data_IF_648845761237
#
_entry.id   IF_648845761237
#
_cell.length_a   1.000
_cell.length_b   1.000
_cell.length_c   1.000
_cell.angle_alpha   90.00
_cell.angle_beta   90.00
_cell.angle_gamma   90.00
#
_symmetry.space_group_name_H-M   'P 1'
#
loop_
_entity.id
_entity.type
_entity.pdbx_description
1 polymer ?
#
# COMPACT_ATOMS: atom_id res chain seq x y z
N UNK A 1 14.92 10.48 -9.13
CA UNK A 1 13.84 10.72 -10.29
C UNK A 1 12.18 9.92 -9.24
N UNK A 2 11.97 11.73 -9.33
CA UNK A 2 10.82 11.27 -8.57
C UNK A 2 9.98 10.57 -9.74
N UNK A 3 9.10 9.41 -9.20
CA UNK A 3 8.29 8.94 -9.95
C UNK A 3 6.48 9.36 -9.82
N UNK A 4 6.51 10.00 -10.70
CA UNK A 4 5.22 11.39 -10.67
C UNK A 4 3.61 10.65 -11.31
N UNK A 5 3.92 9.56 -12.07
CA UNK A 5 3.30 8.45 -12.23
C UNK A 5 2.62 8.24 -11.75
N UNK A 6 1.10 8.18 -11.95
CA UNK A 6 -0.19 7.45 -11.25
C UNK A 6 -0.54 6.17 -11.69
N UNK A 7 0.26 5.55 -12.81
CA UNK A 7 0.51 4.29 -13.10
C UNK A 7 1.51 3.70 -13.70
N UNK A 8 2.46 3.17 -13.36
CA UNK A 8 3.86 2.21 -13.68
C UNK A 8 3.63 1.22 -14.38
N UNK A 9 3.91 1.00 -15.69
CA UNK A 9 3.83 -0.82 -16.08
C UNK A 9 5.30 -1.06 -16.83
N UNK A 10 5.20 -1.66 -16.01
CA UNK A 10 6.55 -2.55 -17.20
C UNK A 10 6.35 -4.07 -17.60
N UNK A 11 6.73 -4.27 -18.81
CA UNK A 11 6.60 -5.61 -19.40
C UNK A 11 8.35 -5.74 -19.97
N UNK A 12 8.96 -6.19 -19.18
CA UNK A 12 10.50 -6.47 -19.47
C UNK A 12 11.49 -7.76 -18.71
N UNK A 13 12.74 -7.60 -18.97
CA UNK A 13 13.55 -8.36 -18.67
C UNK A 13 14.63 -7.56 -17.63
N UNK A 14 14.51 -6.39 -17.40
CA UNK A 14 15.36 -5.68 -16.55
C UNK A 14 14.30 -5.41 -15.51
N UNK A 15 14.89 -4.87 -14.58
CA UNK A 15 14.37 -4.18 -13.33
C UNK A 15 14.56 -2.88 -13.67
N UNK A 16 13.58 -2.00 -13.13
CA UNK A 16 13.50 -0.87 -13.04
C UNK A 16 14.45 -0.02 -12.38
N UNK A 17 15.48 0.82 -12.21
CA UNK A 17 16.22 1.28 -11.54
C UNK A 17 16.01 1.98 -10.04
N UNK A 18 14.87 2.48 -10.11
CA UNK A 18 14.50 3.03 -8.87
C UNK A 18 13.85 2.00 -7.95
N UNK A 19 13.46 0.24 -8.52
CA UNK A 19 13.33 -0.49 -7.50
C UNK A 19 14.86 -1.36 -6.93
N UNK A 20 15.91 -0.99 -7.36
CA UNK A 20 17.12 -1.39 -6.83
C UNK A 20 17.22 -0.72 -6.03
N UNK A 21 17.17 0.23 -5.26
CA UNK A 21 17.21 1.43 -4.23
C UNK A 21 15.91 1.22 -3.23
N UNK A 22 16.34 1.16 -2.30
CA UNK A 22 14.93 1.18 -0.87
C UNK A 22 14.17 2.31 -1.81
N UNK A 23 12.97 2.04 -2.10
CA UNK A 23 11.69 2.78 -2.54
C UNK A 23 10.51 2.73 -1.87
N UNK A 24 10.04 3.83 -1.09
CA UNK A 24 8.57 3.71 -0.27
C UNK A 24 7.71 3.77 -1.43
N UNK A 25 6.35 3.21 -1.56
CA UNK A 25 5.44 2.66 -2.45
C UNK A 25 4.40 3.17 -1.54
N UNK A 26 3.66 4.27 -2.01
CA UNK A 26 2.35 4.45 -1.89
C UNK A 26 1.03 3.67 -2.78
N UNK A 27 1.80 3.02 -3.67
CA UNK A 27 1.12 2.24 -4.99
C UNK A 27 0.76 0.62 -4.22
N UNK A 28 -0.50 0.86 -4.89
CA UNK A 28 -0.65 -0.75 -4.75
C UNK A 28 0.02 -1.38 -5.95
N UNK A 29 0.96 -2.69 -5.74
CA UNK A 29 1.86 -2.85 -6.46
C UNK A 29 1.59 -4.47 -7.09
N UNK A 30 1.64 -4.86 -8.21
CA UNK A 30 1.36 -6.20 -8.52
C UNK A 30 2.85 -6.76 -9.70
N UNK A 31 3.63 -7.47 -9.32
CA UNK A 31 4.91 -8.40 -10.05
C UNK A 31 4.40 -9.50 -10.17
N UNK A 32 4.40 -9.78 -11.68
CA UNK A 32 4.19 -11.44 -11.88
C UNK A 32 5.39 -11.87 -12.99
N UNK A 33 5.95 -12.87 -12.10
CA UNK A 33 7.06 -13.57 -12.81
C UNK A 33 6.48 -14.62 -13.94
N UNK A 34 7.04 -14.22 -15.07
CA UNK A 34 6.95 -15.16 -16.16
C UNK A 34 8.08 -16.28 -16.48
N UNK A 35 9.03 -15.68 -15.58
CA UNK A 35 10.31 -16.48 -16.22
C UNK A 35 11.70 -15.54 -15.21
N UNK A 36 12.70 -17.18 -14.74
CA UNK A 36 13.30 -16.94 -13.67
C UNK A 36 12.61 -16.83 -12.05
N UNK A 37 13.80 -15.93 -11.71
CA UNK A 37 12.83 -15.57 -10.03
C UNK A 37 13.71 -14.20 -9.72
N UNK A 38 13.13 -13.68 -8.75
CA UNK A 38 13.83 -12.57 -8.26
C UNK A 38 13.63 -12.01 -6.56
N UNK A 39 14.46 -11.97 -6.02
CA UNK A 39 14.54 -11.30 -4.14
C UNK A 39 14.34 -10.40 -4.41
N UNK A 40 13.07 -10.32 -3.13
CA UNK A 40 13.47 -8.59 -2.68
C UNK A 40 12.88 -8.22 -1.39
N UNK A 41 13.06 -6.96 -0.87
CA UNK A 41 12.58 -6.98 0.47
C UNK A 41 11.71 -5.93 0.43
N UNK A 42 10.76 -6.36 1.63
CA UNK A 42 9.61 -5.57 2.32
C UNK A 42 9.79 -5.10 4.08
N UNK A 43 9.40 -4.04 3.91
CA UNK A 43 9.88 -3.57 5.30
C UNK A 43 10.77 -4.39 5.73
N UNK A 44 12.23 -4.68 5.76
CA UNK A 44 12.88 -5.13 5.78
C UNK A 44 13.04 -6.94 6.01
N UNK A 45 11.56 -7.52 5.49
CA UNK A 45 11.58 -8.67 5.33
C UNK A 45 11.41 -9.11 3.96
N UNK A 46 13.17 -10.46 3.56
CA UNK A 46 13.32 -11.04 2.82
C UNK A 46 12.10 -11.78 2.29
N UNK A 47 11.82 -11.42 1.07
CA UNK A 47 10.71 -13.09 0.05
C UNK A 47 11.67 -13.28 -1.27
N UNK A 48 10.82 -14.12 -2.02
CA UNK A 48 11.54 -14.65 -3.30
C UNK A 48 10.67 -15.25 -4.06
N UNK A 49 10.27 -14.91 -5.23
CA UNK A 49 9.23 -15.21 -6.14
C UNK A 49 9.81 -15.48 -7.41
N UNK A 50 8.80 -16.79 -7.74
CA UNK A 50 9.69 -17.50 -9.20
C UNK A 50 8.50 -17.36 -10.03
N UNK A 51 9.13 -18.25 -11.01
CA UNK A 51 8.16 -18.23 -12.44
C UNK A 51 6.76 -18.83 -11.99
N UNK A 52 5.77 -18.13 -12.24
CA UNK A 52 4.75 -18.94 -12.28
C UNK A 52 3.82 -17.73 -10.61
N UNK A 53 4.70 -17.19 -10.37
CA UNK A 53 4.19 -16.66 -8.93
C UNK A 53 3.74 -15.19 -9.56
N UNK A 54 2.78 -14.38 -8.08
CA UNK A 54 2.40 -13.58 -8.72
C UNK A 54 2.88 -12.47 -6.88
N UNK A 55 3.79 -11.36 -6.97
CA UNK A 55 3.47 -10.69 -5.92
C UNK A 55 2.38 -9.52 -6.11
N UNK A 56 1.94 -9.72 -4.37
CA UNK A 56 0.98 -8.11 -4.19
C UNK A 56 1.27 -7.46 -3.34
N UNK A 57 1.83 -6.20 -3.47
CA UNK A 57 2.28 -4.98 -2.57
C UNK A 57 2.07 -4.14 -2.31
N UNK A 58 1.36 -3.51 -1.09
CA UNK A 58 0.24 -2.79 -0.16
C UNK A 58 0.99 -1.50 -0.49
N UNK A 59 0.12 -0.43 -0.83
CA UNK A 59 0.94 1.27 -0.61
C UNK A 59 1.24 0.96 0.93
N UNK A 60 2.49 1.77 1.35
CA UNK A 60 2.97 2.43 2.49
C UNK A 60 3.92 1.59 2.95
N UNK A 61 4.69 0.91 2.02
CA UNK A 61 6.18 -0.19 2.47
C UNK A 61 6.93 0.63 1.61
N UNK A 62 8.10 -0.30 1.95
CA UNK A 62 9.38 0.00 1.56
C UNK A 62 9.90 -1.27 1.22
N UNK A 63 10.31 -1.01 -0.32
CA UNK A 63 10.48 -2.36 -1.20
C UNK A 63 12.03 -1.55 -1.68
N UNK A 64 12.74 -2.78 -1.87
CA UNK A 64 13.98 -3.28 -2.54
C UNK A 64 14.07 -4.52 -3.32
N UNK A 65 14.24 -4.18 -4.59
CA UNK A 65 14.60 -5.63 -5.19
C UNK A 65 16.12 -5.67 -4.85
N UNK A 66 16.58 -6.83 -4.45
CA UNK A 66 17.81 -7.28 -4.18
C UNK A 66 18.91 -7.86 -5.24
N UNK A 67 17.97 -8.96 -5.78
CA UNK A 67 18.59 -9.72 -7.26
C UNK A 67 17.39 -10.24 -7.63
N UNK A 68 17.82 -10.90 -9.11
CA UNK A 68 17.41 -11.13 -10.02
C UNK A 68 18.18 -12.21 -11.00
N UNK A 69 17.43 -13.32 -11.76
CA UNK A 69 18.28 -14.47 -12.68
C UNK A 69 18.30 -13.58 -13.49
N UNK A 70 19.30 -13.82 -14.21
CA UNK A 70 19.60 -13.62 -16.03
C UNK A 70 18.12 -13.77 -16.92
N UNK A 71 17.54 -14.61 -16.64
CA UNK A 71 16.61 -15.04 -17.59
C UNK A 71 14.86 -14.58 -16.57
N UNK A 72 15.24 -13.72 -16.13
CA UNK A 72 14.03 -12.83 -15.29
C UNK A 72 13.74 -12.16 -16.10
N UNK A 73 11.91 -12.43 -16.26
CA UNK A 73 10.55 -11.85 -17.29
C UNK A 73 10.02 -11.28 -16.23
N UNK A 74 9.37 -10.61 -16.24
CA UNK A 74 7.98 -10.15 -15.09
C UNK A 74 7.32 -9.31 -16.02
N UNK A 75 6.11 -8.78 -15.12
CA UNK A 75 4.81 -7.77 -15.48
C UNK A 75 4.84 -7.05 -14.52
N UNK A 76 5.26 -5.82 -14.29
CA UNK A 76 4.81 -4.69 -13.16
C UNK A 76 3.59 -4.11 -13.53
N UNK A 77 2.78 -3.78 -12.11
CA UNK A 77 1.93 -3.38 -12.45
C UNK A 77 1.78 -2.03 -10.91
N UNK A 78 1.60 -1.04 -11.27
CA UNK A 78 1.72 -0.04 -9.93
C UNK A 78 0.71 1.14 -10.43
N UNK A 79 -0.10 1.24 -9.14
CA UNK A 79 -0.94 2.03 -9.67
C UNK A 79 -1.32 2.84 -8.24
N UNK A 80 -1.98 4.23 -7.97
CA UNK A 80 -2.32 4.99 -6.52
C UNK A 80 -3.99 4.56 -6.34
N UNK A 81 -4.39 4.04 -5.63
CA UNK A 81 -6.37 3.92 -5.35
C UNK A 81 -6.77 5.61 -5.20
N UNK A 82 -6.17 6.45 -5.13
CA UNK A 82 -6.47 7.75 -5.24
C UNK A 82 -7.05 8.45 -6.57
N UNK A 83 -6.97 7.44 -7.78
CA UNK A 83 -7.40 7.53 -9.43
C UNK A 83 -8.92 6.95 -9.38
N UNK A 84 -8.96 6.06 -8.64
CA UNK A 84 -10.43 5.34 -8.19
C UNK A 84 -10.62 5.32 -7.38
N UNK A 85 -10.45 5.70 -6.13
CA UNK A 85 -11.05 6.38 -4.80
C UNK A 85 -12.80 5.95 -4.34
N UNK A 86 -12.72 7.49 -5.48
CA UNK A 86 -14.47 7.44 -5.60
C UNK A 86 -15.28 6.32 -5.90
N UNK A 87 -14.63 5.51 -6.76
CA UNK A 87 -15.86 4.12 -7.98
C UNK A 87 -15.53 3.56 -6.96
N UNK A 88 -14.60 3.15 -5.36
CA UNK A 88 -14.42 2.03 -4.87
C UNK A 88 -15.44 1.99 -4.01
N UNK A 89 -15.92 2.79 -3.59
CA UNK A 89 -16.76 3.04 -1.96
C UNK A 89 -15.50 2.12 -0.93
N UNK A 90 -16.32 1.23 -0.17
CA UNK A 90 -15.81 0.47 0.65
C UNK A 90 -14.97 -0.34 0.34
N UNK A 91 -14.86 -1.02 -1.08
CA UNK A 91 -13.66 -2.06 -1.22
C UNK A 91 -12.13 -1.20 -1.28
N UNK A 92 -11.90 0.13 -1.01
CA UNK A 92 -10.85 0.53 -0.36
C UNK A 92 -10.57 0.18 0.88
N UNK A 93 -11.25 0.57 1.83
CA UNK A 93 -11.47 0.09 2.94
C UNK A 93 -10.88 -1.76 3.25
N UNK A 94 -11.61 -2.46 2.37
CA UNK A 94 -11.16 -4.36 2.07
C UNK A 94 -9.69 -3.79 1.68
N UNK A 95 -9.16 -3.71 0.96
CA UNK A 95 -7.49 -3.56 0.43
C UNK A 95 -6.80 -3.42 1.25
N UNK A 96 -7.22 -2.02 2.35
CA UNK A 96 -5.96 -1.64 3.14
C UNK A 96 -6.27 -2.53 4.70
N UNK A 97 -7.26 -3.19 4.39
CA UNK A 97 -7.29 -4.42 5.97
C UNK A 97 -6.19 -5.47 5.38
N UNK A 98 -6.55 -5.96 3.72
CA UNK A 98 -5.68 -7.00 3.37
C UNK A 98 -4.26 -6.49 3.65
N UNK A 99 -3.80 -5.38 3.41
CA UNK A 99 -2.25 -5.21 3.69
C UNK A 99 -1.86 -4.55 5.04
N UNK A 100 -3.28 -4.82 5.75
CA UNK A 100 -2.96 -4.64 7.26
C UNK A 100 -2.84 -6.00 8.23
N UNK A 101 -4.21 -7.13 7.25
CA UNK A 101 -3.53 -8.30 8.09
C UNK A 101 -2.81 -9.30 7.67
N UNK A 102 -1.69 -9.07 6.98
CA UNK A 102 -0.76 -9.68 6.02
C UNK A 102 0.47 -9.01 7.17
N UNK A 103 1.07 -9.31 7.94
CA UNK A 103 2.45 -8.43 8.64
C UNK A 103 3.63 -8.17 7.58
N UNK A 104 3.99 -8.82 6.82
CA UNK A 104 4.94 -8.48 5.37
C UNK A 104 4.58 -7.02 4.68
N UNK A 105 2.77 -7.28 4.37
CA UNK A 105 2.35 -6.19 3.12
C UNK A 105 3.01 -6.73 1.98
N UNK A 106 3.00 -7.91 2.09
CA UNK A 106 3.58 -8.24 0.62
C UNK A 106 2.72 -10.02 1.36
N UNK A 107 2.70 -10.47 -0.46
CA UNK A 107 2.03 -11.82 -0.90
C UNK A 107 2.57 -12.58 -1.81
N UNK A 108 3.07 -13.67 -2.12
CA UNK A 108 3.93 -14.25 -2.86
C UNK A 108 2.91 -15.44 -3.01
N UNK A 109 2.26 -15.45 -4.59
CA UNK A 109 1.47 -16.81 -4.93
C UNK A 109 0.66 -17.13 -6.04
N UNK A 110 1.04 -18.65 -6.39
CA UNK A 110 0.30 -18.87 -7.84
C UNK A 110 -1.55 -18.80 -7.31
N UNK A 111 -1.70 -17.77 -7.92
CA UNK A 111 -2.91 -17.08 -8.41
C UNK A 111 -4.15 -18.31 -9.25
N UNK A 112 -3.50 -18.49 -9.99
CA UNK A 112 -4.11 -18.73 -11.42
C UNK A 112 -5.14 -18.11 -12.44
N UNK A 113 -4.53 -16.24 -11.80
CA UNK A 113 -4.91 -15.40 -12.56
C UNK A 113 -4.01 -14.43 -13.39
N UNK A 114 -2.42 -15.07 -13.44
CA UNK A 114 -1.61 -14.63 -13.57
C UNK A 114 -1.49 -13.96 -15.52
N UNK A 115 -2.28 -14.56 -16.12
CA UNK A 115 -2.26 -14.32 -17.77
C UNK A 115 -3.47 -13.55 -17.84
N UNK A 116 -4.48 -13.06 -16.48
CA UNK A 116 -5.22 -12.51 -16.86
C UNK A 116 -4.91 -10.94 -16.22
N UNK A 117 -4.06 -10.56 -15.22
CA UNK A 117 -3.57 -9.51 -14.67
C UNK A 117 -2.51 -9.08 -16.01
N UNK A 118 -2.14 -10.29 -16.43
CA UNK A 118 -0.79 -9.11 -17.40
C UNK A 118 -1.74 -8.70 -18.46
N UNK A 119 -2.77 -9.23 -18.95
CA UNK A 119 -3.55 -8.77 -19.99
C UNK A 119 -3.74 -7.49 -19.64
N UNK A 120 -4.77 -7.49 -18.42
CA UNK A 120 -4.96 -5.89 -18.04
C UNK A 120 -4.22 -5.14 -17.82
N UNK A 121 -2.52 -5.43 -17.46
CA UNK A 121 -1.45 -4.75 -17.39
C UNK A 121 -1.16 -4.35 -19.29
N UNK A 122 -1.14 -5.13 -19.97
CA UNK A 122 -1.03 -4.70 -21.02
C UNK A 122 -1.76 -3.68 -21.98
N UNK A 123 -3.23 -3.45 -21.54
CA UNK A 123 -4.13 -3.28 -21.83
C UNK A 123 -4.33 -1.38 -21.56
N UNK A 124 -3.83 -1.45 -19.83
CA UNK A 124 -3.50 -0.41 -19.70
C UNK A 124 -2.26 0.36 -19.91
N UNK A 125 -0.71 -0.72 -20.31
CA UNK A 125 -0.13 0.16 -21.18
C UNK A 125 -0.20 0.67 -22.46
N UNK A 126 -1.17 0.06 -23.30
CA UNK A 126 -1.85 0.80 -24.51
C UNK A 126 -2.53 1.75 -24.17
N UNK A 127 -3.18 2.23 -23.11
CA UNK A 127 -3.68 3.59 -22.97
C UNK A 127 -2.83 4.60 -22.07
N UNK A 128 -1.62 3.92 -21.70
CA UNK A 128 -0.93 5.20 -21.41
C UNK A 128 -0.11 5.73 -22.34
N UNK A 129 0.39 5.02 -23.74
CA UNK A 129 1.22 4.92 -24.94
C UNK A 129 0.39 6.03 -25.51
N UNK A 130 -0.93 6.73 -25.56
CA UNK A 130 -1.57 7.14 -26.37
C UNK A 130 -1.10 8.92 -26.36
N UNK A 131 -0.84 9.18 -27.48
CA UNK A 131 -0.21 10.53 -27.60
C UNK A 131 -1.04 11.65 -26.90
N UNK A 132 -2.24 11.25 -27.17
CA UNK A 132 -3.69 12.37 -27.13
C UNK A 132 -4.57 11.60 -26.18
N UNK A 133 -4.63 11.71 -25.22
CA UNK A 133 -5.64 10.73 -24.48
C UNK A 133 -6.94 11.26 -24.30
N UNK A 134 -8.12 11.08 -25.10
CA UNK A 134 -9.10 11.09 -25.34
C UNK A 134 -9.94 10.52 -23.86
N UNK A 135 -11.19 11.92 -23.44
CA UNK A 135 -11.98 11.55 -22.41
C UNK A 135 -12.53 10.34 -21.82
N UNK A 136 -12.81 9.14 -22.97
CA UNK A 136 -12.96 7.81 -23.32
C UNK A 136 -11.88 6.99 -23.06
N UNK A 137 -11.06 7.29 -23.36
CA UNK A 137 -9.59 6.44 -23.13
C UNK A 137 -9.28 6.71 -21.17
N UNK A 138 -9.09 7.75 -20.92
CA UNK A 138 -9.15 8.15 -19.62
C UNK A 138 -10.65 7.25 -18.65
N UNK A 139 -11.53 7.27 -19.14
CA UNK A 139 -12.62 6.55 -18.28
C UNK A 139 -12.28 4.97 -18.25
N UNK A 140 -11.68 4.66 -19.34
CA UNK A 140 -11.13 2.62 -19.85
C UNK A 140 -10.59 2.66 -18.78
N UNK A 141 -9.82 3.49 -18.77
CA UNK A 141 -8.24 3.11 -17.68
C UNK A 141 -8.73 2.89 -16.43
N UNK A 142 -9.50 4.05 -15.84
CA UNK A 142 -10.35 3.84 -14.47
C UNK A 142 -10.70 2.66 -14.48
N UNK A 143 -11.82 2.46 -15.51
CA UNK A 143 -12.58 1.09 -15.34
C UNK A 143 -11.33 -0.04 -14.99
N UNK A 144 -10.40 -0.41 -16.08
CA UNK A 144 -9.44 -1.28 -16.11
C UNK A 144 -8.47 -1.39 -14.78
N UNK A 145 -8.32 -0.37 -14.28
CA UNK A 145 -7.87 -0.54 -12.65
C UNK A 145 -9.09 -0.91 -11.58
N UNK A 146 -9.93 -0.52 -11.70
CA UNK A 146 -11.18 -1.30 -10.97
C UNK A 146 -11.39 -2.57 -11.01
N UNK A 147 -11.36 -2.51 -11.99
CA UNK A 147 -11.59 -4.25 -12.58
C UNK A 147 -10.24 -5.44 -11.98
N UNK A 148 -9.07 -4.97 -12.00
CA UNK A 148 -8.19 -5.03 -11.72
C UNK A 148 -8.15 -5.04 -10.16
N UNK A 149 -8.55 -4.19 -9.49
CA UNK A 149 -8.63 -3.65 -7.69
C UNK A 149 -9.75 -4.81 -7.10
N UNK A 150 -10.71 -5.37 -8.22
CA UNK A 150 -12.21 -6.26 -7.77
C UNK A 150 -11.04 -7.54 -7.79
N UNK A 151 -10.78 -8.15 -8.65
CA UNK A 151 -9.88 -9.29 -8.77
C UNK A 151 -8.96 -8.96 -7.33
N UNK A 152 -8.52 -8.46 -7.21
CA UNK A 152 -7.48 -8.33 -6.38
C UNK A 152 -8.32 -9.18 -4.98
N UNK A 153 -9.06 -7.98 -4.76
CA UNK A 153 -9.98 -8.45 -3.72
C UNK A 153 -10.91 -9.91 -3.42
N UNK A 154 -10.83 -10.37 -5.08
CA UNK A 154 -11.35 -11.66 -4.91
C UNK A 154 -10.73 -12.65 -4.73
N UNK A 155 -9.35 -12.50 -5.32
CA UNK A 155 -7.91 -13.29 -4.75
C UNK A 155 -7.89 -13.57 -3.45
N UNK A 156 -7.91 -12.10 -2.74
CA UNK A 156 -7.56 -11.68 -1.21
C UNK A 156 -9.04 -12.32 -0.11
N UNK A 157 -10.12 -12.35 -0.75
CA UNK A 157 -11.69 -12.51 0.20
C UNK A 157 -11.11 -14.30 0.19
N UNK A 158 -10.42 -15.16 -0.93
CA UNK A 158 -10.85 -16.23 -0.79
C UNK A 158 -10.23 -17.03 0.51
N UNK A 159 -8.61 -16.46 0.85
CA UNK A 159 -8.43 -16.67 1.82
C UNK A 159 -8.88 -16.25 3.36
N UNK A 160 -9.78 -15.66 3.65
CA UNK A 160 -10.84 -15.50 4.43
C UNK A 160 -11.93 -16.55 4.62
N UNK A 161 -12.70 -16.88 3.72
CA UNK A 161 -13.97 -17.96 3.76
C UNK A 161 -13.98 -18.67 4.83
N UNK A 162 -12.39 -19.15 5.41
CA UNK A 162 -11.98 -20.59 6.58
C UNK A 162 -11.96 -19.96 7.58
N UNK A 163 -12.11 -18.88 7.98
CA UNK A 163 -12.30 -18.07 9.26
C UNK A 163 -13.64 -18.58 10.06
N UNK A 164 -13.33 -18.63 11.08
CA UNK A 164 -14.52 -19.30 12.37
C UNK A 164 -14.95 -18.01 12.82
N UNK A 165 -16.65 -18.39 12.75
CA UNK A 165 -17.03 -16.55 12.86
C UNK A 165 -17.03 -15.73 13.61
N UNK A 166 -16.49 -16.22 14.93
CA UNK A 166 -15.42 -15.13 16.02
C UNK A 166 -15.00 -14.30 15.05
N UNK A 167 -13.92 -14.87 14.49
CA UNK A 167 -12.83 -14.51 13.52
C UNK A 167 -13.14 -13.36 12.69
N UNK A 168 -14.57 -13.50 12.28
CA UNK A 168 -15.41 -12.53 11.41
C UNK A 168 -15.76 -11.73 12.11
N UNK A 169 -16.35 -12.05 13.13
CA UNK A 169 -16.69 -10.59 13.85
C UNK A 169 -15.35 -9.61 14.41
N UNK A 170 -14.19 -10.45 14.56
CA UNK A 170 -13.33 -9.44 14.77
C UNK A 170 -13.01 -8.91 14.03
N UNK A 171 -12.72 -9.35 12.71
CA UNK A 171 -12.60 -8.76 11.21
C UNK A 171 -13.67 -7.42 11.30
N UNK A 172 -14.75 -7.47 11.42
CA UNK A 172 -15.99 -6.71 10.99
C UNK A 172 -15.18 -5.34 11.82
N UNK A 173 -14.91 -5.73 13.24
CA UNK A 173 -14.74 -4.79 14.04
C UNK A 173 -13.43 -4.11 13.81
N UNK A 174 -12.30 -4.96 13.33
CA UNK A 174 -10.85 -4.33 12.75
C UNK A 174 -11.17 -3.47 11.60
N UNK A 175 -12.46 -3.57 10.73
CA UNK A 175 -12.87 -2.63 9.53
C UNK A 175 -13.25 -1.75 10.04
N UNK A 176 -14.13 -1.40 11.03
CA UNK A 176 -14.30 -0.29 11.05
C UNK A 176 -13.48 0.66 11.86
N UNK A 177 -12.52 -0.21 12.85
CA UNK A 177 -10.98 0.24 13.45
C UNK A 177 -10.12 1.67 12.23
N UNK A 178 -10.58 0.54 11.02
CA UNK A 178 -9.41 1.14 9.99
C UNK A 178 -10.45 2.10 9.21
N UNK A 179 -11.51 1.81 9.22
CA UNK A 179 -12.43 3.54 8.81
C UNK A 179 -12.39 4.51 9.58
N UNK A 180 -12.58 4.36 11.13
CA UNK A 180 -12.01 5.29 11.66
C UNK A 180 -10.82 6.04 12.15
N UNK A 181 -9.98 5.51 11.84
CA UNK A 181 -8.94 5.58 11.92
C UNK A 181 -8.03 6.77 10.71
N UNK A 182 -8.38 6.23 9.45
CA UNK A 182 -8.69 6.80 8.19
C UNK A 182 -9.07 8.38 7.87
N UNK A 183 -10.38 8.35 9.46
CA UNK A 183 -11.28 9.75 9.25
C UNK A 183 -10.67 10.72 10.02
N UNK A 184 -9.66 10.27 11.46
CA UNK A 184 -9.70 10.44 12.42
C UNK A 184 -7.90 10.42 12.88
N UNK A 185 -6.99 10.09 12.21
CA UNK A 185 -5.40 9.64 12.44
C UNK A 185 -4.98 10.70 12.55
N UNK A 186 -5.34 12.21 11.77
CA UNK A 186 -4.72 13.45 11.64
C UNK A 186 -4.67 14.55 13.40
N UNK A 187 -5.82 14.06 13.92
CA UNK A 187 -6.47 14.86 15.07
C UNK A 187 -6.16 13.85 16.61
N UNK A 188 -6.49 12.64 16.51
CA UNK A 188 -7.34 11.36 17.19
C UNK A 188 -6.44 10.57 17.66
N UNK A 189 -5.34 10.45 18.21
CA UNK A 189 -4.23 9.66 18.78
C UNK A 189 -4.20 8.85 19.92
N UNK A 190 -4.86 8.58 20.71
CA UNK A 190 -5.49 8.19 21.92
C UNK A 190 -6.67 6.76 21.63
N UNK A 191 -5.99 5.67 21.90
CA UNK A 191 -7.14 4.50 21.49
C UNK A 191 -8.23 4.38 22.64
N UNK A 192 -8.11 5.04 23.37
CA UNK A 192 -9.43 5.04 23.97
C UNK A 192 -10.74 5.69 23.02
N UNK A 193 -10.04 7.17 22.17
CA UNK A 193 -11.07 7.67 21.25
C UNK A 193 -11.84 6.75 20.39
N UNK A 194 -10.91 5.64 19.48
CA UNK A 194 -11.69 4.74 18.62
C UNK A 194 -12.41 3.65 19.23
N UNK A 195 -11.64 3.12 20.71
CA UNK A 195 -12.54 2.01 21.51
C UNK A 195 -13.75 2.52 21.95
N UNK A 196 -14.26 3.55 22.24
CA UNK A 196 -15.38 4.42 22.62
C UNK A 196 -16.49 4.68 21.06
N UNK A 197 -15.52 4.58 20.23
CA UNK A 197 -16.29 4.87 18.91
C UNK A 197 -17.16 3.65 18.34
N UNK A 198 -16.49 2.35 18.73
CA UNK A 198 -16.70 1.17 18.64
C UNK A 198 -17.48 0.73 19.77
N UNK A 199 -17.88 1.29 20.46
CA UNK A 199 -18.23 0.93 21.84
C UNK A 199 -17.98 -0.32 22.03
N UNK A 200 -16.40 -0.51 22.36
CA UNK A 200 -15.93 -1.61 23.36
C UNK A 200 -14.98 -0.92 23.93
N UNK A 201 -14.24 -1.96 24.98
CA UNK A 201 -13.38 -1.13 25.69
C UNK A 201 -11.91 -1.15 25.33
N UNK A 202 -10.66 -0.38 25.06
CA UNK A 202 -9.57 -0.31 24.43
C UNK A 202 -8.71 -1.60 25.05
N UNK A 203 -9.01 -2.46 25.54
CA UNK A 203 -8.75 -3.68 25.87
C UNK A 203 -8.63 -4.79 25.40
N UNK A 204 -10.46 -4.38 24.99
CA UNK A 204 -10.80 -5.59 24.05
C UNK A 204 -10.43 -5.14 22.55
N UNK A 205 -10.23 -4.02 22.03
CA UNK A 205 -9.57 -3.54 20.97
C UNK A 205 -8.24 -4.10 20.54
N UNK A 206 -7.79 -3.70 21.52
CA UNK A 206 -5.88 -3.72 21.31
C UNK A 206 -6.08 -6.06 21.36
N UNK A 207 -6.89 -6.73 21.82
CA UNK A 207 -6.61 -7.73 21.85
C UNK A 207 -7.30 -8.36 19.99
N UNK A 208 -8.36 -8.04 20.22
CA UNK A 208 -9.16 -7.71 18.46
C UNK A 208 -7.63 -7.93 17.39
N UNK A 209 -7.23 -6.37 17.30
CA UNK A 209 -5.86 -5.87 16.22
C UNK A 209 -4.88 -7.04 16.79
N UNK A 210 -4.56 -7.30 17.81
CA UNK A 210 -3.36 -8.50 17.68
C UNK A 210 -3.70 -9.33 17.13
N UNK A 211 -5.11 -9.91 17.43
CA UNK A 211 -5.19 -11.63 17.06
C UNK A 211 -5.69 -10.99 15.32
N UNK A 212 -5.65 -10.39 14.85
CA UNK A 212 -6.43 -9.74 13.55
C UNK A 212 -4.82 -9.75 12.50
N UNK A 213 -3.96 -9.20 12.97
CA UNK A 213 -2.76 -8.35 12.29
C UNK A 213 -1.60 -8.47 12.95
N UNK A 214 -1.65 -9.07 13.59
CA UNK A 214 -0.07 -9.12 14.85
C UNK A 214 0.23 -7.46 15.05
N UNK A 215 -0.44 -6.30 14.92
CA UNK A 215 0.05 -5.19 15.70
C UNK A 215 -0.66 -4.76 16.51
N UNK A 216 -0.16 -3.60 17.20
CA UNK A 216 -0.86 -2.47 17.66
C UNK A 216 -2.11 -1.65 17.11
N UNK A 217 -3.19 -1.01 17.91
CA UNK A 217 -3.73 0.07 17.02
C UNK A 217 -3.03 1.02 17.27
N UNK A 218 -1.48 1.60 18.04
CA UNK A 218 -0.97 2.42 17.73
C UNK A 218 -0.23 2.55 16.75
N UNK A 219 0.62 1.06 16.43
CA UNK A 219 1.11 1.16 15.27
C UNK A 219 0.30 1.19 14.14
N UNK A 220 -0.64 1.10 14.02
CA UNK A 220 -1.56 1.55 12.58
C UNK A 220 -2.16 2.58 12.48
N UNK A 221 -2.22 3.85 13.75
CA UNK A 221 -1.68 5.02 13.71
C UNK A 221 -1.01 5.80 13.24
N UNK A 222 0.41 5.32 14.03
CA UNK A 222 1.63 5.47 13.42
C UNK A 222 1.94 5.38 11.60
N UNK A 223 1.67 4.25 11.35
CA UNK A 223 1.66 3.91 10.00
C UNK A 223 1.04 4.73 9.01
N UNK A 224 -0.35 5.49 9.76
CA UNK A 224 -1.14 6.24 8.94
C UNK A 224 -0.48 7.75 9.17
N UNK A 225 -0.15 8.60 10.00
CA UNK A 225 0.65 9.37 10.10
C UNK A 225 1.86 9.57 9.15
N UNK A 226 2.65 8.47 9.29
CA UNK A 226 3.71 8.94 8.45
C UNK A 226 3.75 8.55 6.72
N UNK A 227 2.35 7.68 6.23
CA UNK A 227 2.04 7.54 4.88
C UNK A 227 1.49 9.19 4.52
N UNK A 228 0.72 10.11 5.38
CA UNK A 228 0.30 10.86 5.03
C UNK A 228 1.16 12.05 5.14
N UNK A 229 2.18 12.01 6.08
CA UNK A 229 3.79 12.98 5.94
C UNK A 229 4.44 12.63 4.74
N UNK A 230 4.89 11.63 4.43
CA UNK A 230 5.13 11.86 3.09
C UNK A 230 4.53 11.85 1.60
N UNK A 231 3.37 11.74 1.94
CA UNK A 231 2.18 11.91 0.69
C UNK A 231 2.39 13.80 1.02
N UNK A 232 1.95 14.36 1.94
CA UNK A 232 2.42 15.71 2.16
C UNK A 232 3.64 16.19 1.63
N UNK A 233 4.81 15.77 2.33
CA UNK A 233 6.19 16.18 1.59
C UNK A 233 6.46 16.02 -0.25
N UNK A 234 6.06 15.10 -0.51
CA UNK A 234 6.59 14.64 -2.11
C UNK A 234 5.18 15.59 -3.14
N UNK A 235 4.33 15.02 -2.70
CA UNK A 235 3.44 16.23 -3.46
C UNK A 235 2.56 17.47 -3.10
N UNK A 236 3.13 18.19 -2.17
CA UNK A 236 2.72 19.85 -2.10
C UNK A 236 3.52 20.45 -1.81
N UNK A 237 3.97 22.02 -1.49
CA UNK A 237 5.30 22.81 -1.49
C UNK A 237 4.93 22.88 0.05
N UNK A 238 4.34 22.57 1.09
CA UNK A 238 4.07 22.66 2.21
C UNK A 238 5.50 22.75 3.27
N UNK A 239 5.56 23.36 3.84
CA UNK A 239 6.86 23.64 4.44
C UNK A 239 6.58 22.41 5.67
N UNK A 240 7.95 21.69 6.63
CA UNK A 240 7.93 20.91 7.38
C UNK A 240 6.90 21.49 8.86
N UNK A 241 7.03 22.37 9.14
CA UNK A 241 6.19 23.08 9.97
C UNK A 241 5.10 23.24 9.71
N UNK A 242 4.27 23.45 8.73
CA UNK A 242 2.50 23.03 7.88
C UNK A 242 2.38 21.91 7.96
N UNK A 243 2.64 20.88 7.59
CA UNK A 243 2.89 19.31 8.04
C UNK A 243 2.95 19.25 9.02
N UNK A 244 3.96 19.62 10.19
CA UNK A 244 3.64 19.11 11.41
C UNK A 244 2.23 19.97 11.96
N UNK A 245 1.58 20.97 11.83
CA UNK A 245 0.63 21.94 12.36
C UNK A 245 -0.83 20.24 11.88
N UNK A 246 -0.98 20.60 9.86
CA UNK A 246 -1.99 19.61 9.63
C UNK A 246 -1.82 18.42 10.38
N UNK A 247 -0.88 17.50 11.04
CA UNK A 247 -1.09 16.33 11.58
C UNK A 247 -1.24 16.69 12.91
N UNK A 248 -1.46 17.89 13.57
CA UNK A 248 -1.44 18.22 15.07
C UNK A 248 -0.48 17.54 15.80
N UNK A 249 0.90 18.20 15.20
CA UNK A 249 2.03 17.89 16.13
C UNK A 249 2.33 19.30 17.25
N UNK A 250 2.82 19.52 18.03
CA UNK A 250 3.23 20.52 19.01
C UNK A 250 3.69 21.54 18.69
N UNK A 251 4.73 21.06 17.70
CA UNK A 251 5.58 22.02 16.47
C UNK A 251 6.57 20.61 15.62
N UNK A 252 7.49 21.36 14.81
CA UNK A 252 7.95 20.46 13.87
C UNK A 252 9.24 19.61 14.33
N UNK A 253 9.86 20.22 15.48
CA UNK A 253 10.78 19.18 16.12
C UNK A 253 10.45 17.92 16.57
N UNK A 254 9.10 18.14 17.69
CA UNK A 254 8.23 17.14 17.86
C UNK A 254 7.82 16.01 16.68
N UNK A 255 7.22 16.38 15.19
CA UNK A 255 7.17 15.86 14.44
C UNK A 255 8.60 15.61 13.93
N UNK A 256 9.77 15.88 13.81
CA UNK A 256 11.03 15.67 13.22
C UNK A 256 11.64 14.45 14.02
N UNK A 257 11.25 14.31 14.87
CA UNK A 257 11.47 13.29 16.16
C UNK A 257 11.05 11.73 16.10
N UNK A 258 9.36 12.42 15.72
CA UNK A 258 8.78 11.08 15.28
C UNK A 258 9.00 10.40 14.05
N UNK A 259 8.87 11.51 12.93
CA UNK A 259 9.19 11.10 11.47
C UNK A 259 10.64 10.18 11.35
N UNK A 260 11.47 10.48 12.18
CA UNK A 260 12.85 10.15 12.24
C UNK A 260 13.24 8.71 12.90
N UNK A 261 12.22 8.47 13.63
CA UNK A 261 12.07 7.31 14.94
C UNK A 261 11.20 6.47 13.55
N UNK A 262 10.64 7.02 13.12
CA UNK A 262 9.79 5.37 12.48
C UNK A 262 10.27 5.58 10.78
N UNK A 263 11.06 6.19 10.10
CA UNK A 263 11.31 6.37 8.82
C UNK A 263 13.12 5.84 8.56
N UNK A 264 14.09 6.42 9.93
CA UNK A 264 15.18 6.53 9.60
C UNK A 264 15.42 7.64 9.19
N UNK A 265 15.24 8.44 8.73
CA UNK A 265 15.55 9.85 8.23
C UNK A 265 14.60 10.87 8.53
N UNK A 266 15.28 12.01 8.68
CA UNK A 266 14.88 13.30 9.42
C UNK A 266 13.49 13.82 7.74
N UNK A 267 12.63 14.57 8.37
CA UNK A 267 11.59 14.89 7.43
C UNK A 267 12.54 15.69 6.37
N UNK A 268 13.23 16.68 6.50
CA UNK A 268 13.65 17.48 5.70
C UNK A 268 15.29 16.32 4.72
N UNK A 269 15.94 15.66 5.04
CA UNK A 269 16.47 14.21 4.45
C UNK A 269 15.67 13.79 3.68
N UNK A 270 14.56 13.45 4.21
CA UNK A 270 13.71 12.66 3.04
C UNK A 270 12.85 13.21 2.02
N UNK A 271 12.70 14.65 2.02
CA UNK A 271 12.16 15.64 1.27
C UNK A 271 13.38 15.53 0.16
N UNK A 272 14.89 16.19 0.51
CA UNK A 272 15.42 15.79 -0.45
C UNK A 272 15.94 14.66 -1.23
N UNK A 273 15.80 13.47 -1.02
CA UNK A 273 16.01 12.91 -1.70
C UNK A 273 17.51 12.11 -0.78
N UNK A 274 17.77 12.93 -0.23
CA UNK A 274 19.46 12.80 1.31
C UNK A 274 19.24 11.23 1.47
N UNK A 275 20.20 10.20 1.26
CA UNK A 275 20.23 8.81 1.32
C UNK A 275 21.01 9.20 3.17
#
# INVERSE_FOLDING_TARGET
MEITDNIIIYEAQEIPHFLMQPFYSDYVGIVICHQGLFRFCVDGASFVASMGESVFLSPGILLQVQETSPDFRFTLLFYRVEQIRHMLGNTVVSMRLYSTLYPSACTVAHTGYEEMLSSYARMLLKLEQKEEPDTYSQHEQKLLLMAVTYRLCSIFSSTFKTASKEMERKIEVFESLVKLIEENFMRERSVAFYADQLCITPKYLSVIVKSVCGKTVQQLLFKAIIRRSIYLMKNTNKTIQQIASDLSFPNASAFGTFFKKHTGLSPKNYRMGAE
#
